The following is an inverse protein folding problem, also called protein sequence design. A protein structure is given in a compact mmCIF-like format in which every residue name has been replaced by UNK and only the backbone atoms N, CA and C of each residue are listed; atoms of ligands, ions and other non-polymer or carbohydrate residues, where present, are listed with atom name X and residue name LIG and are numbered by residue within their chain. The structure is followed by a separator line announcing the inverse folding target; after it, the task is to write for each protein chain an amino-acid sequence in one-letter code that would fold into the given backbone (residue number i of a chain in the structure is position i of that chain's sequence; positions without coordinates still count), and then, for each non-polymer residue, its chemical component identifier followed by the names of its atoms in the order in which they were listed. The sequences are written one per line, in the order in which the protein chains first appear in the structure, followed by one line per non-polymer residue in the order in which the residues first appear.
data_IF_302914169956
#
_entry.id   IF_302914169956
#
_cell.length_a   1.000
_cell.length_b   1.000
_cell.length_c   1.000
_cell.angle_alpha   90.00
_cell.angle_beta   90.00
_cell.angle_gamma   90.00
#
_symmetry.space_group_name_H-M   'P 1'
#
loop_
_entity.id
_entity.type
_entity.pdbx_description
1 polymer ?
#
# COMPACT_ATOMS: atom_id res chain seq x y z
N UNK A 1 2.57 -2.02 -19.64
CA UNK A 1 3.60 -0.99 -20.45
C UNK A 1 4.32 -1.53 -21.99
N UNK A 2 2.57 -1.13 -22.66
CA UNK A 2 2.80 -1.17 -23.81
C UNK A 2 3.63 0.25 -24.68
N UNK A 3 4.39 0.03 -25.98
CA UNK A 3 5.08 0.98 -26.37
C UNK A 3 5.10 0.43 -27.77
N UNK A 4 5.45 1.91 -28.85
CA UNK A 4 4.95 1.58 -30.19
C UNK A 4 6.62 1.57 -30.55
N UNK A 5 6.72 0.13 -31.03
CA UNK A 5 8.26 0.01 -32.06
C UNK A 5 8.07 0.34 -33.27
N UNK A 6 8.92 1.25 -34.10
CA UNK A 6 9.07 1.03 -35.78
C UNK A 6 8.78 -0.17 -36.24
N UNK A 7 8.00 -0.61 -37.02
CA UNK A 7 8.03 -2.09 -38.28
C UNK A 7 7.38 -3.02 -37.23
N UNK A 8 7.01 -2.82 -35.92
CA UNK A 8 6.62 -4.05 -34.91
C UNK A 8 5.10 -3.08 -34.19
N UNK A 9 4.98 -2.23 -34.39
CA UNK A 9 3.21 -1.44 -34.16
C UNK A 9 3.66 -1.52 -32.56
N UNK A 10 2.48 -1.83 -31.85
CA UNK A 10 2.32 -2.12 -30.61
C UNK A 10 3.24 -2.98 -29.92
N UNK A 11 4.10 -2.77 -28.78
CA UNK A 11 4.04 -4.74 -27.97
C UNK A 11 3.97 -4.15 -26.65
N UNK A 12 4.95 -5.25 -25.98
CA UNK A 12 5.09 -4.99 -24.57
C UNK A 12 6.48 -5.22 -24.62
N UNK A 13 6.58 -3.96 -23.86
CA UNK A 13 7.91 -3.19 -23.81
C UNK A 13 8.90 -4.59 -23.03
N UNK A 14 8.17 -5.14 -21.68
CA UNK A 14 8.42 -6.24 -21.02
C UNK A 14 9.09 -7.51 -21.64
N UNK A 15 8.16 -7.86 -22.63
CA UNK A 15 8.26 -8.92 -23.55
C UNK A 15 9.00 -9.18 -24.92
N UNK A 16 9.63 -7.95 -25.16
CA UNK A 16 10.33 -7.17 -26.39
C UNK A 16 11.81 -7.21 -26.48
N UNK A 17 12.17 -7.95 -26.96
CA UNK A 17 14.23 -7.90 -26.81
C UNK A 17 14.38 -7.03 -27.79
N UNK A 18 15.24 -5.93 -27.26
CA UNK A 18 15.99 -4.54 -27.90
C UNK A 18 16.79 -4.98 -28.57
N UNK A 19 16.94 -4.19 -29.71
CA UNK A 19 17.84 -4.74 -30.87
C UNK A 19 18.68 -3.43 -31.06
N UNK A 20 19.88 -2.96 -31.60
CA UNK A 20 21.00 -1.73 -31.83
C UNK A 20 19.96 -0.96 -32.91
N UNK A 21 19.59 0.38 -32.97
CA UNK A 21 18.62 1.01 -33.48
C UNK A 21 17.41 1.06 -33.70
N UNK A 22 17.23 -0.24 -32.99
CA UNK A 22 15.55 0.18 -32.27
C UNK A 22 14.78 1.41 -31.93
N UNK A 23 13.73 1.64 -32.50
CA UNK A 23 13.22 3.28 -32.75
C UNK A 23 11.91 2.70 -31.34
N UNK A 24 11.89 3.14 -30.63
CA UNK A 24 10.44 3.15 -29.53
C UNK A 24 9.74 4.91 -29.34
N UNK A 25 8.56 4.60 -29.57
CA UNK A 25 7.79 5.75 -29.26
C UNK A 25 6.98 5.21 -27.94
N UNK A 26 7.29 5.67 -26.73
CA UNK A 26 6.70 5.81 -25.46
C UNK A 26 5.46 6.99 -26.03
N UNK A 27 3.70 5.80 -26.29
CA UNK A 27 2.91 7.11 -26.10
C UNK A 27 2.90 7.54 -24.88
N UNK A 28 2.16 9.33 -25.47
CA UNK A 28 1.79 10.19 -24.54
C UNK A 28 0.62 9.77 -23.22
N UNK A 29 1.43 8.83 -22.01
CA UNK A 29 -0.20 8.50 -21.23
C UNK A 29 -0.44 9.44 -20.90
N UNK A 30 -1.43 10.09 -21.56
CA UNK A 30 -2.22 11.43 -20.79
C UNK A 30 -2.31 10.47 -18.93
N UNK A 31 -1.29 11.26 -18.28
CA UNK A 31 -1.33 11.65 -16.93
C UNK A 31 -3.00 11.84 -16.65
N UNK A 32 -4.09 10.90 -16.83
CA UNK A 32 -5.21 11.12 -16.40
C UNK A 32 -5.13 10.75 -14.84
N UNK A 33 -5.16 11.85 -14.13
CA UNK A 33 -5.06 10.89 -12.62
C UNK A 33 -6.41 9.89 -12.59
N UNK A 34 -5.86 8.90 -13.21
CA UNK A 34 -6.79 7.74 -12.53
C UNK A 34 -7.00 7.92 -11.22
N UNK A 35 -8.26 8.47 -10.53
CA UNK A 35 -8.73 8.60 -9.38
C UNK A 35 -9.01 6.91 -9.20
N UNK A 36 -7.69 6.43 -9.38
CA UNK A 36 -8.04 4.72 -8.73
C UNK A 36 -9.39 4.62 -8.06
N UNK A 37 -10.53 4.40 -8.56
CA UNK A 37 -11.72 3.79 -8.28
C UNK A 37 -11.20 2.45 -7.30
N UNK A 38 -10.64 2.91 -6.44
CA UNK A 38 -10.65 2.10 -5.26
C UNK A 38 -11.61 1.48 -4.68
N UNK A 39 -12.04 0.29 -4.39
CA UNK A 39 -13.48 -0.46 -4.41
C UNK A 39 -13.63 -0.11 -2.80
N UNK A 40 -13.82 1.15 -2.77
CA UNK A 40 -14.69 1.63 -1.09
C UNK A 40 -15.60 0.67 -0.92
N UNK A 41 -16.58 0.14 -1.92
CA UNK A 41 -17.45 -0.62 -1.54
C UNK A 41 -17.15 -2.44 -1.48
N UNK A 42 -16.47 -2.49 -0.81
CA UNK A 42 -15.99 -4.37 -0.59
C UNK A 42 -17.28 -4.86 -0.05
N UNK A 43 -17.81 -5.90 -0.34
CA UNK A 43 -18.94 -6.60 -0.47
C UNK A 43 -19.22 -6.38 1.87
N UNK A 44 -17.99 -6.70 2.19
CA UNK A 44 -18.20 -6.75 3.94
C UNK A 44 -18.19 -5.53 4.53
N UNK A 45 -19.65 -5.44 4.89
CA UNK A 45 -20.09 -4.81 5.72
C UNK A 45 -19.80 -5.08 7.17
N UNK A 46 -19.48 -6.26 7.73
CA UNK A 46 -19.47 -6.56 8.88
C UNK A 46 -18.27 -7.60 9.13
N UNK A 47 -17.64 -7.32 10.27
CA UNK A 47 -16.19 -8.00 10.69
C UNK A 47 -16.79 -8.90 12.12
N UNK A 48 -15.95 -10.01 12.47
CA UNK A 48 -16.45 -10.52 13.62
C UNK A 48 -16.14 -9.63 14.53
N UNK A 49 -17.19 -9.43 15.63
CA UNK A 49 -16.85 -8.76 16.46
C UNK A 49 -16.50 -9.49 17.45
N UNK A 50 -15.28 -9.00 18.65
CA UNK A 50 -15.24 -9.27 19.95
C UNK A 50 -15.89 -8.63 21.22
N UNK A 51 -16.00 -9.08 22.27
CA UNK A 51 -16.17 -8.49 23.31
C UNK A 51 -15.56 -7.37 23.67
N UNK A 52 -14.97 -6.33 22.70
CA UNK A 52 -14.03 -5.12 22.37
C UNK A 52 -14.85 -4.00 22.74
N UNK A 53 -14.97 -2.90 23.58
CA UNK A 53 -15.36 -1.92 23.72
C UNK A 53 -14.82 -0.65 22.76
N UNK A 54 -15.21 0.52 21.89
CA UNK A 54 -14.36 0.84 21.55
C UNK A 54 -14.26 0.65 19.58
N UNK A 55 -13.10 1.35 19.23
CA UNK A 55 -12.94 1.31 17.56
C UNK A 55 -12.03 0.52 17.33
N UNK A 56 -12.21 0.13 16.50
CA UNK A 56 -10.94 -1.25 15.50
C UNK A 56 -10.92 -0.23 14.23
N UNK A 57 -9.57 -0.25 13.81
CA UNK A 57 -9.30 0.16 13.03
C UNK A 57 -8.63 -1.36 11.53
N UNK A 58 -8.87 -1.31 10.47
CA UNK A 58 -8.23 -1.92 9.51
C UNK A 58 -7.43 -1.43 8.48
N UNK A 59 -5.96 -1.61 7.89
CA UNK A 59 -5.70 -0.69 6.99
C UNK A 59 -4.53 -1.83 5.93
N UNK A 60 -5.42 -1.70 4.51
CA UNK A 60 -4.20 -2.47 3.25
C UNK A 60 -3.21 -1.46 2.80
N UNK A 61 -2.25 -1.66 3.30
CA UNK A 61 -0.78 -0.46 3.11
C UNK A 61 -0.34 -1.46 1.46
N UNK A 62 -1.11 -0.73 0.44
CA UNK A 62 -0.52 -0.99 -1.05
C UNK A 62 0.58 -0.14 -1.40
N UNK A 63 1.47 -1.18 -2.57
CA UNK A 63 2.71 -0.24 -3.17
C UNK A 63 2.12 1.29 -3.51
N UNK A 64 0.91 1.33 -4.38
CA UNK A 64 0.52 2.33 -4.69
C UNK A 64 -0.35 3.33 -3.53
N UNK A 65 -1.56 2.58 -3.17
CA UNK A 65 -2.44 3.14 -1.88
C UNK A 65 -2.71 2.92 -0.74
N UNK A 66 -3.49 3.46 -0.37
CA UNK A 66 -3.50 2.78 1.49
C UNK A 66 -4.97 3.19 1.67
N UNK A 67 -5.72 2.04 2.03
CA UNK A 67 -6.83 2.00 2.57
C UNK A 67 -6.90 1.64 4.25
N UNK A 68 -7.89 2.55 4.40
CA UNK A 68 -8.23 2.09 6.19
C UNK A 68 -9.62 2.20 6.14
N UNK A 69 -9.83 1.29 7.00
CA UNK A 69 -11.46 1.06 7.66
C UNK A 69 -11.85 1.88 8.63
N UNK A 70 -12.55 1.88 9.47
CA UNK A 70 -13.16 2.37 10.85
C UNK A 70 -14.00 1.13 11.03
N UNK A 71 -14.05 0.68 12.13
CA UNK A 71 -15.07 -0.81 12.73
C UNK A 71 -15.32 -0.47 14.32
N UNK A 72 -16.85 -0.52 14.60
CA UNK A 72 -17.29 -0.81 15.18
C UNK A 72 -16.64 -1.67 16.37
N UNK A 73 -16.09 -1.75 17.30
CA UNK A 73 -15.39 -2.57 18.08
C UNK A 73 -16.40 -4.41 18.60
N UNK A 74 -17.87 -3.27 18.74
CA UNK A 74 -18.99 -4.25 19.51
C UNK A 74 -19.54 -4.85 18.87
N UNK A 75 -19.89 -4.09 17.57
CA UNK A 75 -20.69 -5.00 16.85
C UNK A 75 -20.08 -5.60 15.36
N UNK A 76 -19.09 -5.13 14.91
CA UNK A 76 -18.31 -5.67 13.64
C UNK A 76 -18.63 -4.24 13.01
N UNK A 77 -18.95 -3.72 13.13
CA UNK A 77 -19.80 -2.56 11.83
C UNK A 77 -19.12 -1.85 11.19
N UNK A 78 -18.89 -1.79 9.77
CA UNK A 78 -17.70 -0.68 9.24
C UNK A 78 -18.24 0.57 8.91
N UNK A 79 -17.96 2.12 9.74
CA UNK A 79 -18.48 2.57 10.15
C UNK A 79 -18.11 3.62 8.75
N UNK A 80 -16.87 3.19 8.45
CA UNK A 80 -16.57 4.48 7.15
C UNK A 80 -14.71 3.84 6.45
N UNK A 81 -14.67 4.24 4.91
CA UNK A 81 -13.26 4.06 4.84
C UNK A 81 -12.79 5.24 3.80
N UNK A 82 -11.39 5.11 3.85
CA UNK A 82 -10.58 6.73 3.54
C UNK A 82 -10.07 5.43 2.71
N UNK A 83 -9.58 6.08 1.78
CA UNK A 83 -7.97 5.53 0.56
C UNK A 83 -7.32 6.76 0.04
N UNK A 84 -6.40 6.91 0.20
CA UNK A 84 -5.20 7.85 -0.36
C UNK A 84 -4.10 7.05 -0.94
N UNK A 85 -3.11 7.91 -2.05
CA UNK A 85 -2.16 7.33 -2.68
C UNK A 85 -1.23 7.50 -1.39
N UNK A 86 -0.27 6.25 -1.81
CA UNK A 86 1.03 5.53 -0.63
C UNK A 86 1.67 6.94 -0.37
N UNK A 87 2.37 7.34 0.67
CA UNK A 87 2.86 8.79 0.76
C UNK A 87 4.38 7.70 0.50
N UNK A 88 4.68 6.72 0.53
CA UNK A 88 5.72 6.14 0.24
C UNK A 88 6.28 6.47 -1.41
N UNK A 89 5.62 6.75 -2.38
CA UNK A 89 5.31 6.80 -3.55
C UNK A 89 6.92 7.90 -3.81
N UNK A 90 7.01 9.08 -3.34
CA UNK A 90 8.43 9.64 -3.29
C UNK A 90 9.44 9.23 -3.40
N UNK A 91 9.46 8.00 -2.60
CA UNK A 91 11.21 7.09 -2.71
C UNK A 91 10.33 5.66 -3.65
N UNK A 92 9.74 5.42 -4.32
CA UNK A 92 9.88 4.64 -5.07
C UNK A 92 8.37 4.07 -6.17
N UNK A 93 8.18 4.15 -7.15
CA UNK A 93 6.37 3.45 -7.33
C UNK A 93 6.58 2.39 -7.31
N UNK A 94 7.24 1.48 -7.13
CA UNK A 94 6.94 0.24 -6.87
C UNK A 94 8.18 -0.53 -6.00
N UNK A 95 7.29 -1.97 -5.98
CA UNK A 95 8.07 -2.67 -4.28
C UNK A 95 9.97 -2.29 -4.59
N UNK A 96 10.42 -2.85 -5.55
CA UNK A 96 11.74 -2.78 -5.97
C UNK A 96 12.78 -1.49 -5.94
N UNK A 97 11.96 -0.42 -5.83
CA UNK A 97 12.72 1.01 -5.95
C UNK A 97 12.60 1.60 -4.56
N UNK A 98 11.32 0.58 -3.83
CA UNK A 98 11.56 0.84 -2.14
C UNK A 98 12.23 0.07 -1.55
N UNK A 99 12.93 -1.37 -2.06
CA UNK A 99 13.70 -1.54 -1.03
C UNK A 99 15.16 -0.74 -1.18
N UNK A 100 15.00 -0.94 -2.86
CA UNK A 100 16.70 0.04 -3.10
C UNK A 100 16.26 1.47 -2.51
N UNK A 101 15.69 2.25 -1.83
CA UNK A 101 15.44 3.10 -0.85
C UNK A 101 15.94 2.62 0.68
N UNK A 102 15.79 1.96 1.12
CA UNK A 102 15.75 1.08 1.93
C UNK A 102 17.09 0.82 2.50
N UNK A 103 17.83 0.09 1.28
CA UNK A 103 19.03 -0.44 1.11
C UNK A 103 19.66 1.24 1.30
N UNK A 104 19.40 2.04 0.81
CA UNK A 104 20.13 3.36 0.42
C UNK A 104 20.09 4.08 2.44
N UNK A 105 19.44 3.65 3.18
CA UNK A 105 19.35 3.92 4.34
C UNK A 105 17.99 5.14 4.88
N UNK A 106 17.36 4.59 3.80
CA UNK A 106 15.71 5.86 4.01
C UNK A 106 14.99 4.55 4.46
N UNK A 107 14.91 3.19 5.24
CA UNK A 107 14.11 3.01 5.93
C UNK A 107 13.19 3.42 7.16
N UNK A 108 14.15 4.09 7.95
CA UNK A 108 13.45 4.92 8.83
C UNK A 108 12.21 5.42 8.17
N UNK A 109 13.15 6.66 7.69
CA UNK A 109 12.46 7.57 6.51
C UNK A 109 10.47 6.82 6.35
N UNK A 110 10.72 5.74 5.36
CA UNK A 110 9.92 5.46 4.92
C UNK A 110 8.55 4.25 5.86
N UNK A 111 9.20 4.11 6.90
CA UNK A 111 8.23 3.55 8.16
C UNK A 111 7.48 5.29 8.78
N UNK A 112 8.46 5.97 9.17
CA UNK A 112 7.77 7.47 10.04
C UNK A 112 6.25 7.51 8.51
N UNK A 113 6.77 8.15 7.52
CA UNK A 113 5.63 8.00 6.76
C UNK A 113 4.53 7.30 6.36
N UNK A 114 4.49 6.41 6.38
CA UNK A 114 3.43 5.13 6.43
C UNK A 114 2.91 5.06 7.62
N UNK A 115 3.49 5.18 8.98
CA UNK A 115 2.60 5.13 9.73
C UNK A 115 1.72 6.75 10.33
N UNK A 116 2.63 7.67 9.67
CA UNK A 116 2.06 9.19 9.87
C UNK A 116 0.75 9.28 8.76
N UNK A 117 0.74 8.63 7.68
CA UNK A 117 -0.24 8.67 6.60
C UNK A 117 -1.20 7.83 7.48
N UNK A 118 -0.94 6.52 7.76
CA UNK A 118 -2.59 5.72 8.36
C UNK A 118 -2.73 7.02 9.90
N UNK A 119 -1.92 7.03 10.46
CA UNK A 119 -2.52 8.20 11.59
C UNK A 119 -3.36 9.25 11.46
N UNK A 120 -3.18 9.82 10.39
CA UNK A 120 -3.79 11.03 9.87
C UNK A 120 -4.96 10.32 8.90
N UNK A 121 -5.25 8.89 8.64
CA UNK A 121 -6.20 8.57 7.68
C UNK A 121 -7.31 8.21 8.83
N UNK A 122 -7.04 7.33 10.00
CA UNK A 122 -7.45 7.03 11.23
C UNK A 122 -8.45 8.50 12.12
N UNK A 123 -7.62 9.45 12.31
CA UNK A 123 -8.01 11.30 12.23
C UNK A 123 -9.01 11.42 11.65
N UNK A 124 -8.70 11.35 9.94
CA UNK A 124 -9.99 11.26 9.36
C UNK A 124 -11.22 10.06 9.22
N UNK A 125 -10.87 9.28 9.58
CA UNK A 125 -12.44 8.64 9.69
C UNK A 125 -13.04 8.69 10.97
N UNK A 126 -12.14 8.77 11.98
CA UNK A 126 -13.03 9.55 13.31
C UNK A 126 -13.82 10.71 13.52
N UNK A 127 -13.31 11.79 12.50
CA UNK A 127 -13.97 13.33 12.33
C UNK A 127 -15.44 13.18 11.19
N UNK A 128 -14.93 12.14 10.20
CA UNK A 128 -16.11 11.76 9.45
C UNK A 128 -17.54 10.92 10.48
N UNK A 129 -17.11 10.36 11.36
CA UNK A 129 -18.09 9.70 12.04
C UNK A 129 -18.63 10.16 13.13
N UNK A 130 -17.60 11.08 13.58
CA UNK A 130 -18.50 11.71 14.83
C UNK A 130 -17.30 10.89 15.87
N UNK A 131 -17.30 9.93 15.60
CA UNK A 131 -16.88 9.13 16.86
C UNK A 131 -15.45 9.41 17.72
N UNK A 132 -15.29 9.50 18.69
CA UNK A 132 -13.97 10.16 19.29
C UNK A 132 -13.30 9.45 19.92
N UNK A 133 -13.88 7.97 20.58
CA UNK A 133 -13.09 7.17 21.14
C UNK A 133 -12.08 6.42 21.04
N UNK A 134 -11.05 5.76 21.40
CA UNK A 134 -9.58 5.17 21.62
C UNK A 134 -9.93 4.24 20.41
N UNK A 135 -8.78 4.19 19.18
CA UNK A 135 -8.83 2.71 18.75
C UNK A 135 -8.03 2.22 19.52
N UNK A 136 -8.70 0.73 19.71
CA UNK A 136 -7.86 -0.55 20.35
C UNK A 136 -7.49 -1.26 19.54
N UNK A 137 -7.71 -1.35 18.50
CA UNK A 137 -7.04 -2.60 17.93
C UNK A 137 -6.91 -1.78 16.21
N UNK A 138 -5.54 -2.13 16.07
CA UNK A 138 -5.02 -1.84 14.15
C UNK A 138 -4.82 -3.41 13.63
N UNK A 139 -5.26 -3.45 12.94
CA UNK A 139 -5.29 -4.98 12.05
C UNK A 139 -4.33 -4.23 10.41
N UNK A 140 -2.96 -4.56 10.13
CA UNK A 140 -2.71 -3.93 9.11
C UNK A 140 -2.19 -5.30 8.39
N UNK A 141 -2.50 -5.17 6.89
CA UNK A 141 -2.51 -6.14 6.20
C UNK A 141 -1.63 -5.29 4.75
N UNK A 142 -0.83 -6.20 3.67
CA UNK A 142 -0.15 -5.76 2.86
C UNK A 142 0.82 -6.53 1.89
N UNK A 143 1.67 -6.51 0.72
CA UNK A 143 2.49 -7.22 0.59
C UNK A 143 3.68 -7.33 1.57
N UNK A 144 4.56 -8.70 1.93
CA UNK A 144 5.59 -8.46 2.43
C UNK A 144 6.45 -7.48 2.65
N UNK A 145 6.84 -7.25 0.97
CA UNK A 145 8.00 -5.35 1.02
C UNK A 145 7.27 -4.50 1.95
N UNK A 146 5.89 -4.34 1.89
CA UNK A 146 5.26 -3.22 2.80
C UNK A 146 4.54 -3.70 4.48
N UNK A 147 4.77 -4.67 4.66
CA UNK A 147 5.21 -5.08 5.78
C UNK A 147 6.22 -5.18 6.50
N UNK A 148 7.18 -5.20 5.66
CA UNK A 148 8.50 -4.65 6.63
C UNK A 148 8.98 -3.62 6.39
N UNK A 149 8.36 -2.45 5.33
CA UNK A 149 8.55 -0.84 5.85
C UNK A 149 7.65 -0.42 6.87
N UNK A 150 6.95 -1.20 7.10
CA UNK A 150 5.59 -0.28 8.27
C UNK A 150 6.24 -1.30 9.85
N UNK A 151 6.74 -2.02 9.21
CA UNK A 151 7.70 -2.48 10.77
C UNK A 151 8.91 -2.25 11.07
N UNK A 152 9.49 -1.35 10.04
CA UNK A 152 10.82 -1.20 10.46
C UNK A 152 12.04 -1.98 10.14
N UNK A 153 11.33 -3.37 9.55
CA UNK A 153 12.39 -4.08 9.52
C UNK A 153 12.90 -4.36 7.44
N UNK A 154 14.13 -4.61 7.22
CA UNK A 154 15.09 -3.90 6.36
C UNK A 154 14.36 -5.20 5.02
N UNK A 155 13.60 -4.79 4.38
CA UNK A 155 13.18 -6.01 3.00
C UNK A 155 14.30 -6.03 2.10
N UNK A 156 15.43 -5.48 1.99
CA UNK A 156 16.90 -6.32 1.11
C UNK A 156 16.67 -7.14 0.95
N UNK A 157 16.75 -8.29 1.96
CA UNK A 157 16.82 -9.65 1.62
C UNK A 157 15.97 -10.28 0.81
N UNK A 158 14.34 -9.78 0.56
CA UNK A 158 13.49 -9.86 -0.21
C UNK A 158 13.61 -9.21 -1.86
N UNK A 159 14.80 -8.17 -1.85
CA UNK A 159 15.39 -8.04 -3.14
C UNK A 159 16.10 -9.01 -4.26
N UNK A 160 16.94 -9.39 -3.31
CA UNK A 160 17.88 -10.60 -3.65
C UNK A 160 17.58 -12.37 -3.14
N UNK A 161 17.92 -12.70 -4.57
CA UNK A 161 17.75 -14.59 -4.66
C UNK A 161 18.29 -14.73 -2.90
N UNK A 162 18.09 -16.00 -2.09
CA UNK A 162 16.80 -16.68 -2.65
C UNK A 162 15.42 -15.90 -2.11
N UNK A 163 14.84 -14.66 -1.78
CA UNK A 163 14.00 -13.54 -2.17
C UNK A 163 13.14 -14.18 -0.56
N UNK A 164 14.40 -14.35 0.57
CA UNK A 164 13.87 -14.56 2.10
C UNK A 164 13.70 -13.52 2.78
N UNK A 165 12.25 -13.50 3.62
CA UNK A 165 11.83 -12.04 4.30
C UNK A 165 12.67 -12.24 5.47
N UNK A 166 12.68 -11.27 6.01
CA UNK A 166 13.09 -11.61 7.80
C UNK A 166 11.82 -11.51 8.68
N UNK A 167 10.86 -11.26 8.30
CA UNK A 167 9.94 -12.19 9.05
C UNK A 167 8.48 -12.44 8.56
N UNK A 168 7.99 -12.80 8.67
CA UNK A 168 6.85 -13.58 8.22
C UNK A 168 5.69 -13.57 9.39
N UNK A 169 4.80 -12.32 8.65
CA UNK A 169 3.70 -11.80 9.57
C UNK A 169 2.36 -12.65 9.83
N UNK A 170 1.48 -12.02 10.79
CA UNK A 170 0.53 -13.20 11.05
C UNK A 170 0.40 -13.08 12.03
N UNK A 171 0.72 -12.28 13.00
CA UNK A 171 0.74 -12.38 14.62
C UNK A 171 0.21 -10.76 15.37
N UNK A 172 0.25 -11.05 16.14
CA UNK A 172 0.01 -9.69 17.09
C UNK A 172 1.01 -9.41 17.49
N UNK A 173 1.08 -7.81 17.49
CA UNK A 173 2.28 -7.57 18.28
C UNK A 173 1.57 -6.13 19.31
N UNK A 174 2.36 -6.30 20.46
CA UNK A 174 2.17 -5.09 21.66
C UNK A 174 3.14 -4.51 21.48
#
# INVERSE_FOLDING_TARGET
CTVEVEHMGEVLACMTKVTDGMRITIPKVQLRAQKSKIAENGTVTHYPADDGEGLDAACDIGTTTVVCHLIDGKTGEKLATVSEPSAQRSFGADVLSRIQAAEAGKLEILKEQIIFQIAQMLRTLQKKTGRGEQIQRLAVVGNTVMCHLFAGISPVSIGVTPFMPQEFFGKEYT
#
